data_IF_279334865448
#
_entry.id   IF_279334865448
#
_cell.length_a   1.000
_cell.length_b   1.000
_cell.length_c   1.000
_cell.angle_alpha   90.00
_cell.angle_beta   90.00
_cell.angle_gamma   90.00
#
_symmetry.space_group_name_H-M   'P 1'
#
loop_
_entity.id
_entity.type
_entity.pdbx_description
1 polymer ?
#
# COMPACT_ATOMS: atom_id res chain seq x y z
N UNK A 1 0.11 -12.01 -2.06
CA UNK A 1 0.57 -11.22 -1.44
C UNK A 1 0.32 -9.97 -0.92
N UNK A 2 0.36 -8.77 -1.82
CA UNK A 2 0.06 -7.78 -1.79
C UNK A 2 -1.38 -7.21 -1.49
N UNK A 3 -2.40 -7.72 -1.87
CA UNK A 3 -4.15 -7.60 -1.44
C UNK A 3 -3.95 -8.13 -0.25
N UNK A 4 -3.65 -9.24 0.10
CA UNK A 4 -3.95 -10.12 1.59
C UNK A 4 -3.44 -9.08 2.82
N UNK A 5 -2.17 -8.73 2.26
CA UNK A 5 -2.13 -7.53 3.69
C UNK A 5 -2.62 -6.14 3.95
N UNK A 6 -3.04 -5.87 2.11
CA UNK A 6 -3.77 -4.56 2.27
C UNK A 6 -5.40 -4.68 2.81
N UNK A 7 -6.37 -5.90 2.37
CA UNK A 7 -7.00 -5.93 3.30
C UNK A 7 -7.04 -6.33 4.65
N UNK A 8 -5.94 -7.03 4.93
CA UNK A 8 -5.94 -7.19 6.56
C UNK A 8 -5.34 -5.93 7.37
N UNK A 9 -4.61 -4.96 6.79
CA UNK A 9 -4.73 -3.57 7.24
C UNK A 9 -6.02 -3.28 6.96
N UNK A 10 -6.80 -2.76 6.05
CA UNK A 10 -8.43 -2.22 6.03
C UNK A 10 -9.20 -2.79 7.15
N UNK A 11 -8.57 -4.45 7.38
CA UNK A 11 -10.10 -5.46 8.50
C UNK A 11 -9.25 -4.18 9.74
N UNK A 12 -8.12 -3.18 10.06
CA UNK A 12 -7.69 -3.12 11.41
C UNK A 12 -8.49 -1.58 11.48
N UNK A 13 -8.79 -1.12 10.47
CA UNK A 13 -9.08 0.12 10.76
C UNK A 13 -10.28 0.81 12.24
N UNK A 14 -9.09 1.47 12.53
CA UNK A 14 -9.81 2.14 14.08
C UNK A 14 -9.77 3.32 13.67
N UNK A 15 -9.86 3.79 13.03
CA UNK A 15 -10.32 5.72 12.40
C UNK A 15 -11.37 5.46 11.60
N UNK A 16 -13.00 5.17 11.77
CA UNK A 16 -14.09 5.86 11.26
C UNK A 16 -13.81 7.41 10.87
N UNK A 17 -13.18 7.78 11.04
CA UNK A 17 -13.11 9.83 10.96
C UNK A 17 -12.78 10.03 9.74
N UNK A 18 -11.96 9.30 8.85
CA UNK A 18 -11.55 9.92 7.47
C UNK A 18 -12.39 9.32 6.54
N UNK A 19 -12.83 9.94 5.36
CA UNK A 19 -13.44 9.87 4.24
C UNK A 19 -12.95 8.73 3.65
N UNK A 20 -11.70 8.85 3.82
CA UNK A 20 -10.78 7.09 3.00
C UNK A 20 -9.98 6.25 4.03
N UNK A 21 -10.25 5.03 3.98
CA UNK A 21 -10.15 4.22 4.71
C UNK A 21 -8.57 3.80 4.80
N UNK A 22 -7.64 4.36 5.54
CA UNK A 22 -6.32 4.32 5.55
C UNK A 22 -6.00 3.18 6.14
N UNK A 23 -6.95 2.72 6.65
CA UNK A 23 -6.65 1.37 7.81
C UNK A 23 -6.14 0.89 8.94
N UNK A 24 -5.16 0.25 9.48
CA UNK A 24 -4.67 0.01 10.40
C UNK A 24 -3.32 -0.11 10.58
N UNK A 25 -2.21 -0.31 11.15
CA UNK A 25 -0.50 -0.44 11.06
C UNK A 25 -0.38 -1.46 11.43
N UNK A 26 0.40 -2.35 11.04
CA UNK A 26 0.59 -3.81 11.21
C UNK A 26 2.73 -3.78 11.81
N UNK A 27 2.52 -4.61 11.87
CA UNK A 27 4.14 -4.78 12.34
C UNK A 27 4.99 -5.74 11.36
N UNK A 28 5.98 -5.66 10.43
CA UNK A 28 6.21 -6.07 9.96
C UNK A 28 6.47 -7.52 10.39
N UNK A 29 6.90 -7.98 11.30
CA UNK A 29 6.68 -9.59 11.82
C UNK A 29 5.16 -10.07 11.70
N UNK A 30 4.49 -9.24 11.81
CA UNK A 30 2.79 -10.04 11.92
C UNK A 30 2.40 -9.93 10.62
N UNK A 31 2.93 -9.32 9.13
CA UNK A 31 2.66 -8.75 7.97
C UNK A 31 3.27 -10.35 7.54
N UNK A 32 4.83 -10.45 7.97
CA UNK A 32 4.77 -12.31 8.01
C UNK A 32 4.02 -12.97 8.32
N UNK A 33 3.82 -13.18 9.33
CA UNK A 33 2.39 -14.12 9.65
C UNK A 33 1.48 -14.60 8.69
N UNK A 34 1.32 -12.98 7.75
CA UNK A 34 -0.01 -13.42 7.07
C UNK A 34 0.24 -14.55 5.82
N UNK A 35 1.98 -14.18 5.89
CA UNK A 35 1.82 -15.17 4.16
C UNK A 35 1.90 -16.25 4.72
N UNK A 36 1.51 -17.09 3.23
CA UNK A 36 1.90 -18.57 3.63
C UNK A 36 3.35 -19.08 3.36
N UNK A 37 3.74 -20.50 3.64
CA UNK A 37 5.00 -20.64 3.64
C UNK A 37 5.92 -20.72 2.26
N UNK A 38 4.94 -21.01 1.33
CA UNK A 38 5.28 -20.72 -0.67
C UNK A 38 5.32 -19.15 -0.67
N UNK A 39 4.74 -18.35 0.25
CA UNK A 39 5.14 -16.65 -0.16
C UNK A 39 6.27 -16.32 0.83
N UNK A 40 6.73 -16.69 1.68
CA UNK A 40 7.71 -16.89 2.75
C UNK A 40 8.74 -17.48 2.05
N UNK A 41 8.67 -18.40 1.41
CA UNK A 41 9.80 -18.67 0.20
C UNK A 41 10.49 -17.84 -1.18
N UNK A 42 9.61 -17.45 -1.15
CA UNK A 42 9.24 -16.63 -2.96
C UNK A 42 10.46 -15.22 -2.08
N UNK A 43 9.96 -14.57 -0.68
CA UNK A 43 10.54 -13.74 -0.13
C UNK A 43 12.02 -13.21 -0.15
N UNK A 44 12.35 -15.14 0.47
CA UNK A 44 13.29 -15.23 0.91
C UNK A 44 14.74 -15.47 -0.31
N UNK A 45 14.08 -16.28 -1.99
CA UNK A 45 14.55 -15.96 -3.06
C UNK A 45 14.97 -14.76 -3.76
N UNK A 46 13.67 -13.55 -3.17
CA UNK A 46 13.80 -12.49 -3.58
C UNK A 46 15.12 -11.85 -2.92
N UNK A 47 15.82 -11.29 -3.34
CA UNK A 47 16.96 -10.79 -2.53
C UNK A 47 16.79 -8.78 -1.58
N UNK A 48 15.86 -9.48 -1.14
CA UNK A 48 15.56 -8.45 0.12
C UNK A 48 14.69 -8.34 1.14
N UNK A 49 13.62 -10.10 0.74
CA UNK A 49 12.69 -10.00 1.96
C UNK A 49 11.04 -9.38 1.94
N UNK A 50 10.53 -9.56 2.51
CA UNK A 50 9.32 -8.97 2.83
C UNK A 50 9.13 -7.29 2.60
N UNK A 51 10.51 -6.89 3.83
CA UNK A 51 10.13 -5.46 3.73
C UNK A 51 10.75 -4.91 2.24
N UNK A 52 11.48 -5.08 1.61
CA UNK A 52 11.91 -4.46 0.49
C UNK A 52 10.71 -4.94 -0.79
N UNK A 53 10.04 -6.19 -0.78
CA UNK A 53 8.72 -5.95 -1.33
C UNK A 53 7.30 -5.02 -0.95
N UNK A 54 7.69 -4.52 0.05
CA UNK A 54 6.76 -3.45 0.68
C UNK A 54 6.89 -2.63 0.68
N UNK A 55 8.36 -1.79 0.34
CA UNK A 55 9.40 -0.92 0.03
C UNK A 55 9.03 -0.62 -1.14
N UNK A 56 9.00 -1.77 -2.32
CA UNK A 56 9.30 -1.77 -3.77
C UNK A 56 7.75 -1.64 -4.13
N UNK A 57 6.69 -1.81 -3.32
CA UNK A 57 4.90 -1.77 -3.15
C UNK A 57 4.96 -0.17 -2.92
N UNK A 58 5.42 0.98 -3.13
CA UNK A 58 5.23 1.95 -2.99
C UNK A 58 4.43 2.93 -2.91
N UNK A 59 3.72 2.78 -4.15
CA UNK A 59 2.47 2.99 -4.31
C UNK A 59 1.06 2.81 -2.99
N UNK A 60 0.82 1.60 -2.47
CA UNK A 60 -0.16 1.02 -1.58
C UNK A 60 0.65 1.18 -0.46
N UNK A 61 1.93 0.74 -0.20
CA UNK A 61 2.34 0.63 1.34
C UNK A 61 3.14 1.75 1.54
N UNK A 62 3.15 1.96 2.99
CA UNK A 62 4.46 2.53 3.55
C UNK A 62 5.06 1.83 4.81
N UNK A 63 5.88 1.73 4.60
CA UNK A 63 6.91 0.80 5.62
C UNK A 63 8.07 2.19 6.47
N UNK A 64 7.31 2.18 7.33
CA UNK A 64 8.17 3.01 8.35
C UNK A 64 8.18 2.62 9.93
N UNK A 65 9.31 2.53 10.40
CA UNK A 65 9.58 2.19 12.24
C UNK A 65 9.49 0.75 12.38
N UNK A 66 9.75 -0.47 11.37
CA UNK A 66 9.31 -1.66 11.71
C UNK A 66 7.87 -1.84 11.25
N UNK A 67 7.16 -1.32 10.26
CA UNK A 67 5.53 -1.49 10.42
C UNK A 67 5.77 -1.24 9.18
N UNK A 68 3.91 -1.10 8.49
CA UNK A 68 3.46 -1.52 7.07
C UNK A 68 2.30 -0.70 7.77
N UNK A 69 1.99 0.37 6.67
CA UNK A 69 0.62 0.50 6.74
C UNK A 69 0.39 1.02 5.23
N UNK A 70 -0.82 1.49 4.81
CA UNK A 70 -1.51 1.37 3.40
C UNK A 70 -1.17 2.96 3.54
N UNK A 71 -0.55 3.48 2.58
CA UNK A 71 0.12 4.67 1.95
C UNK A 71 -1.90 5.70 2.03
N UNK A 72 -1.45 6.79 2.55
CA UNK A 72 -2.27 7.60 2.30
C UNK A 72 -1.86 8.73 1.71
N UNK A 73 -1.55 8.69 0.35
CA UNK A 73 -1.31 10.34 -0.86
C UNK A 73 -2.54 11.60 -0.62
N UNK A 74 -3.17 11.45 0.49
CA UNK A 74 -3.79 12.89 0.73
C UNK A 74 -3.44 13.38 1.73
N UNK A 75 -2.74 12.95 2.81
CA UNK A 75 -1.74 13.29 3.56
C UNK A 75 -0.79 13.54 3.55
N UNK A 76 0.09 12.29 3.18
CA UNK A 76 1.50 12.63 2.71
C UNK A 76 1.78 13.12 1.39
N UNK A 77 0.85 13.93 0.89
CA UNK A 77 1.36 14.85 -0.43
C UNK A 77 1.45 13.88 -1.76
N UNK A 78 1.08 14.65 -2.51
CA UNK A 78 1.56 14.43 -4.19
C UNK A 78 2.46 14.36 -4.55
N UNK A 79 3.31 13.07 -5.10
CA UNK A 79 4.93 13.09 -5.90
C UNK A 79 4.47 12.81 -7.14
N UNK A 80 3.55 14.26 -7.80
CA UNK A 80 3.46 14.46 -8.79
C UNK A 80 4.86 15.18 -9.61
N UNK A 81 5.51 14.53 -10.49
CA UNK A 81 6.53 15.13 -11.19
C UNK A 81 5.85 15.71 -12.99
N UNK A 82 5.67 16.46 -13.18
CA UNK A 82 5.09 17.76 -14.13
C UNK A 82 5.48 16.73 -15.14
N UNK A 83 4.25 17.24 -16.13
CA UNK A 83 5.10 16.42 -17.39
C UNK A 83 5.46 14.83 -17.77
N UNK A 84 4.98 14.21 -17.07
CA UNK A 84 4.94 12.60 -17.04
C UNK A 84 3.60 12.10 -17.47
N UNK A 85 3.18 11.51 -18.72
CA UNK A 85 2.15 10.71 -19.01
C UNK A 85 1.90 9.76 -17.85
N UNK A 86 0.64 9.23 -17.12
CA UNK A 86 0.48 8.56 -16.24
C UNK A 86 0.38 7.02 -16.99
N UNK A 87 1.57 6.49 -17.07
CA UNK A 87 1.88 5.26 -17.43
C UNK A 87 1.36 3.99 -17.34
N UNK A 88 1.09 3.77 -15.21
CA UNK A 88 0.43 2.66 -14.67
C UNK A 88 -0.59 2.91 -14.00
N UNK A 89 -1.59 2.10 -13.98
CA UNK A 89 -3.01 2.27 -13.44
C UNK A 89 -2.47 2.35 -12.00
N UNK A 90 -3.65 2.74 -11.28
CA UNK A 90 -3.83 3.53 -10.24
C UNK A 90 -4.49 2.46 -9.49
N UNK A 91 -3.40 1.53 -8.53
CA UNK A 91 -3.81 0.40 -7.62
C UNK A 91 -4.76 1.10 -6.85
N UNK A 92 -4.77 1.75 -6.31
CA UNK A 92 -6.15 2.21 -5.19
C UNK A 92 -7.34 2.35 -6.03
N UNK A 93 -7.70 2.76 -7.17
CA UNK A 93 -8.61 3.05 -7.93
C UNK A 93 -9.26 1.59 -8.01
N UNK A 94 -8.49 0.52 -8.68
CA UNK A 94 -8.27 -0.96 -8.74
C UNK A 94 -8.98 -1.80 -7.96
N UNK A 95 -8.42 -1.70 -6.79
CA UNK A 95 -8.51 -2.41 -5.57
C UNK A 95 -8.89 -2.05 -3.97
N UNK A 96 -8.92 -0.73 -3.75
CA UNK A 96 -10.05 0.34 -2.61
C UNK A 96 -11.26 -0.03 -2.60
N UNK A 97 -11.71 -0.12 -1.40
CA UNK A 97 -13.09 -0.39 -1.62
C UNK A 97 -13.66 1.47 -1.98
N UNK A 98 -13.18 2.12 -1.16
CA UNK A 98 -13.67 3.67 -1.62
C UNK A 98 -12.45 4.32 -2.73
N UNK A 99 -12.01 3.27 -3.30
CA UNK A 99 -11.66 4.12 -4.55
C UNK A 99 -10.04 4.50 -4.17
N UNK A 100 -9.53 5.80 -5.13
CA UNK A 100 -8.27 6.33 -5.20
C UNK A 100 -8.61 7.63 -3.62
N UNK A 101 -7.81 8.14 -3.05
CA UNK A 101 -8.63 9.11 -2.48
C UNK A 101 -7.84 10.55 -2.83
N UNK A 102 -7.47 10.22 -3.84
CA UNK A 102 -6.81 11.82 -5.09
C UNK A 102 -7.76 11.83 -6.02
N UNK A 103 -7.84 12.54 -6.53
CA UNK A 103 -8.38 13.30 -7.77
C UNK A 103 -7.76 12.58 -8.86
N UNK A 104 -8.16 12.54 -10.03
CA UNK A 104 -7.51 12.10 -11.41
C UNK A 104 -6.13 12.90 -11.69
N UNK A 105 -6.97 14.47 -11.73
CA UNK A 105 -5.69 15.66 -11.61
C UNK A 105 -4.56 15.83 -10.61
N UNK A 106 -4.82 14.85 -9.14
CA UNK A 106 -3.49 14.87 -8.12
C UNK A 106 -3.01 13.27 -8.38
N UNK A 107 -3.87 11.98 -8.74
CA UNK A 107 -3.23 10.76 -8.62
C UNK A 107 -1.73 11.11 -9.77
N UNK A 108 -0.55 10.55 -9.08
CA UNK A 108 0.41 10.23 -10.04
C UNK A 108 0.11 8.60 -11.33
N UNK A 109 -0.68 8.02 -10.70
CA UNK A 109 -1.25 7.23 -11.95
C UNK A 109 -2.42 7.34 -12.53
N UNK A 110 -2.87 6.67 -13.73
CA UNK A 110 -3.87 6.20 -14.51
C UNK A 110 -5.49 5.81 -13.41
N UNK A 111 -6.45 6.52 -13.19
CA UNK A 111 -7.73 6.47 -12.76
C UNK A 111 -8.58 5.41 -13.89
#
# INVERSE_FOLDING_TARGET
MTLRIFNHLLSIDTDQSSEWSRGGVLPLPRAADLLSATEKEQLKDSHGGLQTFLKNQHQVFKVAGGSVSIRDWATEGVRRVDGKTKISACWFKLYHPNGCPLSNELCSFAH
#
